data_IF_238221258774
#
_entry.id   IF_238221258774
#
_cell.length_a   1.000
_cell.length_b   1.000
_cell.length_c   1.000
_cell.angle_alpha   90.00
_cell.angle_beta   90.00
_cell.angle_gamma   90.00
#
_symmetry.space_group_name_H-M   'P 1'
#
loop_
_entity.id
_entity.type
_entity.pdbx_description
1 polymer ?
#
# COMPACT_ATOMS: atom_id res chain seq x y z
N UNK A 1 -1.60 -17.00 -8.54
CA UNK A 1 -1.57 -15.54 -8.84
C UNK A 1 -2.33 -14.86 -7.84
N UNK A 2 -1.35 -13.77 -7.19
CA UNK A 2 -2.26 -12.67 -6.58
C UNK A 2 -2.39 -11.30 -7.61
N UNK A 3 -3.54 -10.50 -7.16
CA UNK A 3 -3.89 -9.35 -7.41
C UNK A 3 -3.96 -8.30 -6.66
N UNK A 4 -3.11 -7.15 -6.08
CA UNK A 4 -2.83 -6.39 -4.96
C UNK A 4 -3.33 -5.26 -5.36
N UNK A 5 -4.50 -4.36 -4.96
CA UNK A 5 -4.69 -3.02 -4.65
C UNK A 5 -4.39 -2.22 -3.32
N UNK A 6 -3.32 -1.77 -3.39
CA UNK A 6 -2.61 -0.82 -2.09
C UNK A 6 -3.45 -0.15 -1.61
N UNK A 7 -3.88 0.19 -0.34
CA UNK A 7 -4.83 1.26 0.05
C UNK A 7 -4.00 2.48 0.04
N UNK A 8 -4.48 3.74 0.18
CA UNK A 8 -3.80 5.03 0.14
C UNK A 8 -2.80 5.58 -0.46
N UNK A 9 -2.97 4.65 -1.61
CA UNK A 9 -1.50 5.27 -2.47
C UNK A 9 -0.32 4.84 -2.00
N UNK A 10 0.39 3.96 -1.06
CA UNK A 10 1.15 2.69 -0.73
C UNK A 10 1.95 2.29 -1.81
N UNK A 11 2.90 2.51 -1.85
CA UNK A 11 3.93 1.78 -2.67
C UNK A 11 3.99 0.79 -1.82
N UNK A 12 3.17 -0.98 -2.57
CA UNK A 12 3.56 -2.10 -1.99
C UNK A 12 4.69 -2.87 -3.73
N UNK A 13 5.68 -3.51 -2.52
CA UNK A 13 6.12 -4.38 -3.05
C UNK A 13 6.21 -5.99 -3.25
N UNK A 14 5.96 -6.05 -4.82
CA UNK A 14 5.29 -7.61 -5.00
C UNK A 14 6.31 -8.72 -4.17
N UNK A 15 7.43 -9.00 -3.43
CA UNK A 15 8.53 -9.60 -2.99
C UNK A 15 8.09 -9.71 -1.37
N UNK A 16 7.64 -8.44 -1.07
CA UNK A 16 7.29 -8.21 0.78
C UNK A 16 6.04 -8.95 0.56
N UNK A 17 4.98 -8.59 0.14
CA UNK A 17 3.49 -9.89 0.18
C UNK A 17 3.52 -10.96 -0.08
N UNK A 18 4.76 -11.08 -0.92
CA UNK A 18 5.18 -12.89 -0.50
C UNK A 18 5.72 -13.35 0.62
N UNK A 19 6.91 -12.54 1.03
CA UNK A 19 7.39 -12.64 2.09
C UNK A 19 6.55 -12.78 3.28
N UNK A 20 5.71 -11.62 3.79
CA UNK A 20 4.64 -11.84 4.69
C UNK A 20 3.92 -13.28 4.58
N UNK A 21 2.94 -13.44 3.27
CA UNK A 21 2.71 -14.95 3.36
C UNK A 21 3.39 -15.59 3.55
N UNK A 22 4.68 -16.04 3.30
CA UNK A 22 5.41 -17.09 3.83
C UNK A 22 5.85 -17.52 5.07
N UNK A 23 5.44 -16.32 5.70
CA UNK A 23 5.77 -16.24 7.63
C UNK A 23 4.28 -16.34 8.20
N UNK A 24 2.95 -16.45 7.37
CA UNK A 24 1.93 -16.22 8.03
C UNK A 24 1.16 -17.51 7.75
N UNK A 25 1.35 -17.64 6.31
CA UNK A 25 0.46 -19.00 6.29
C UNK A 25 1.35 -20.07 5.60
N UNK A 26 0.75 -21.25 5.27
CA UNK A 26 1.44 -22.81 4.77
C UNK A 26 2.21 -22.13 2.82
N UNK A 27 3.48 -23.10 3.26
CA UNK A 27 4.33 -22.65 1.84
C UNK A 27 3.10 -22.93 0.17
N UNK A 28 2.63 -24.14 0.20
CA UNK A 28 1.70 -24.30 -0.49
C UNK A 28 0.61 -23.31 -1.42
N UNK A 29 0.50 -22.82 -0.21
CA UNK A 29 -1.10 -21.07 -0.64
C UNK A 29 -0.28 -19.93 -0.68
N UNK A 30 1.44 -19.79 -0.64
CA UNK A 30 2.27 -18.85 -0.60
C UNK A 30 2.17 -18.38 -2.50
N UNK A 31 1.51 -17.24 -3.09
CA UNK A 31 1.42 -16.86 -4.43
C UNK A 31 2.45 -16.87 -4.85
N UNK A 32 2.89 -17.43 -6.27
CA UNK A 32 4.13 -17.64 -7.06
C UNK A 32 4.48 -16.45 -7.88
N UNK A 33 3.12 -15.37 -8.09
CA UNK A 33 3.22 -14.58 -8.95
C UNK A 33 2.43 -13.36 -8.56
N UNK A 34 3.07 -12.50 -7.88
CA UNK A 34 2.22 -10.86 -7.56
C UNK A 34 2.41 -10.09 -8.77
N UNK A 35 1.02 -9.36 -8.49
CA UNK A 35 0.74 -8.01 -9.58
C UNK A 35 -0.03 -7.05 -8.68
N UNK A 36 0.70 -5.79 -8.38
CA UNK A 36 0.13 -4.80 -7.97
C UNK A 36 -0.77 -3.98 -8.90
N UNK A 37 -1.76 -3.55 -8.60
CA UNK A 37 -2.59 -2.88 -9.68
C UNK A 37 -3.04 -2.16 -9.06
N UNK A 38 -4.19 -1.15 -9.55
CA UNK A 38 -4.67 0.44 -9.09
C UNK A 38 -6.24 0.02 -9.31
N UNK A 39 -6.69 -0.88 -10.29
CA UNK A 39 -8.04 -1.07 -10.02
C UNK A 39 -8.15 -2.62 -10.87
N UNK A 40 -9.43 -2.88 -10.23
CA UNK A 40 -9.91 -4.24 -10.53
C UNK A 40 -11.22 -4.05 -11.54
N UNK A 41 -11.37 -5.36 -12.76
CA UNK A 41 -12.38 -5.03 -13.93
C UNK A 41 -13.47 -5.18 -12.80
N UNK A 42 -14.31 -4.30 -12.61
CA UNK A 42 -15.58 -4.05 -11.87
C UNK A 42 -17.23 -4.74 -13.12
N UNK A 43 -18.18 -4.75 -12.99
CA UNK A 43 -19.06 -5.03 -13.34
C UNK A 43 -19.77 -3.65 -12.66
N UNK A 44 -20.87 -2.71 -13.88
CA UNK A 44 -21.55 -1.93 -13.36
C UNK A 44 -22.58 -2.12 -11.46
N UNK A 45 -22.54 -3.12 -11.30
CA UNK A 45 -22.66 -3.74 -10.18
C UNK A 45 -21.42 -4.17 -8.82
N UNK A 46 -20.22 -3.43 -9.46
CA UNK A 46 -19.32 -3.42 -8.33
C UNK A 46 -18.92 -5.27 -8.18
N UNK A 47 -19.61 -6.06 -8.49
CA UNK A 47 -18.80 -7.38 -8.10
C UNK A 47 -17.58 -7.82 -9.64
N UNK A 48 -16.50 -7.80 -8.62
CA UNK A 48 -14.95 -8.26 -9.27
C UNK A 48 -15.03 -9.46 -10.53
N UNK A 49 -14.49 -9.39 -11.61
CA UNK A 49 -15.02 -9.88 -12.86
C UNK A 49 -13.83 -11.27 -12.73
N UNK A 50 -13.91 -12.12 -11.67
CA UNK A 50 -12.29 -13.12 -11.74
C UNK A 50 -12.03 -13.50 -12.90
N UNK A 51 -13.00 -14.02 -13.71
CA UNK A 51 -11.92 -14.18 -15.26
C UNK A 51 -11.48 -13.59 -15.84
N UNK A 52 -12.17 -12.34 -15.87
CA UNK A 52 -10.96 -11.35 -16.41
C UNK A 52 -9.31 -11.04 -15.82
N UNK A 53 -9.23 -11.23 -14.59
CA UNK A 53 -8.41 -11.31 -13.77
C UNK A 53 -7.60 -12.89 -13.89
N UNK A 54 -8.35 -13.83 -14.40
CA UNK A 54 -7.56 -15.22 -14.99
C UNK A 54 -7.07 -14.79 -15.78
N UNK A 55 -7.63 -14.67 -16.86
CA UNK A 55 -6.77 -14.01 -18.20
C UNK A 55 -5.71 -13.62 -18.31
N UNK A 56 -5.84 -12.09 -17.92
CA UNK A 56 -4.62 -11.24 -17.63
C UNK A 56 -3.56 -11.76 -17.02
N UNK A 57 -4.40 -12.46 -16.21
CA UNK A 57 -3.14 -13.13 -15.19
C UNK A 57 -2.12 -14.27 -16.10
N UNK A 58 -3.05 -15.19 -16.86
CA UNK A 58 -2.42 -15.80 -17.89
C UNK A 58 -1.50 -15.36 -18.78
N UNK A 59 -1.58 -13.94 -19.78
CA UNK A 59 -1.19 -13.06 -20.67
C UNK A 59 0.36 -12.11 -20.26
N UNK A 60 0.49 -12.48 -18.34
CA UNK A 60 1.23 -11.25 -17.88
C UNK A 60 2.38 -12.57 -17.72
N UNK A 61 1.47 -13.99 -17.23
CA UNK A 61 2.76 -15.05 -17.21
C UNK A 61 3.32 -15.48 -18.13
N UNK A 62 2.67 -15.36 -19.89
CA UNK A 62 3.25 -15.56 -20.90
C UNK A 62 4.21 -15.00 -21.54
N UNK A 63 3.69 -13.46 -21.29
CA UNK A 63 4.59 -12.49 -21.91
C UNK A 63 5.93 -12.24 -20.81
N UNK A 64 6.35 -13.05 -19.61
CA UNK A 64 7.01 -12.95 -19.21
C UNK A 64 7.36 -11.21 -17.94
N UNK A 65 6.24 -10.43 -18.29
CA UNK A 65 5.99 -9.15 -17.85
C UNK A 65 6.39 -9.23 -16.09
N UNK A 66 5.95 -10.36 -15.33
CA UNK A 66 5.68 -10.81 -13.76
C UNK A 66 6.62 -11.80 -13.36
N UNK A 67 7.73 -11.20 -12.72
CA UNK A 67 8.70 -12.40 -12.30
C UNK A 67 7.84 -13.43 -11.38
N UNK A 68 8.74 -14.70 -11.41
CA UNK A 68 8.16 -15.64 -10.61
C UNK A 68 8.47 -14.99 -9.04
N UNK A 69 8.49 -14.97 -7.84
CA UNK A 69 8.50 -14.82 -6.78
C UNK A 69 9.50 -15.56 -6.21
N UNK A 70 10.58 -14.77 -5.41
CA UNK A 70 11.88 -15.54 -5.33
C UNK A 70 11.62 -16.17 -3.45
N UNK A 71 11.32 -17.23 -3.38
CA UNK A 71 10.86 -17.98 -1.83
C UNK A 71 12.31 -17.58 -1.38
N UNK A 72 12.63 -16.75 -0.95
CA UNK A 72 13.90 -16.76 0.12
C UNK A 72 13.26 -17.74 1.52
N UNK A 73 13.75 -18.23 1.94
CA UNK A 73 13.44 -19.50 3.00
C UNK A 73 13.65 -18.34 4.19
N UNK A 74 12.75 -17.99 4.99
CA UNK A 74 13.24 -17.41 6.08
C UNK A 74 13.58 -18.20 7.41
N UNK A 75 14.50 -17.57 7.43
CA UNK A 75 15.26 -18.03 8.85
C UNK A 75 14.58 -18.11 9.72
N UNK A 76 14.67 -19.43 10.50
CA UNK A 76 13.96 -20.18 11.37
C UNK A 76 13.95 -19.13 12.52
N UNK A 77 12.81 -18.68 13.11
CA UNK A 77 12.40 -18.78 14.06
C UNK A 77 10.66 -18.38 14.36
N UNK A 78 10.16 -19.46 14.64
CA UNK A 78 8.41 -19.33 14.72
C UNK A 78 8.46 -18.90 16.11
N UNK A 79 8.05 -17.62 15.91
CA UNK A 79 7.49 -16.44 17.25
C UNK A 79 6.17 -15.64 16.32
N UNK A 80 5.29 -17.08 15.91
CA UNK A 80 3.97 -16.89 16.19
C UNK A 80 3.12 -15.95 16.67
N UNK A 81 2.44 -15.33 16.06
CA UNK A 81 1.38 -14.18 16.80
C UNK A 81 1.29 -12.97 17.96
N UNK A 82 2.18 -12.00 17.48
CA UNK A 82 2.08 -10.85 18.56
C UNK A 82 2.06 -10.02 16.57
N UNK A 83 0.95 -8.80 16.78
CA UNK A 83 0.86 -8.19 15.81
C UNK A 83 0.37 -8.22 14.15
N UNK A 84 -0.88 -8.75 14.41
CA UNK A 84 -1.83 -8.78 13.66
C UNK A 84 -2.75 -7.80 14.67
N UNK A 85 -2.72 -7.06 14.93
CA UNK A 85 -3.66 -5.67 15.58
C UNK A 85 -5.11 -6.25 15.14
N UNK A 86 -6.49 -6.36 15.66
CA UNK A 86 -7.24 -6.65 14.69
C UNK A 86 -7.43 -5.42 13.68
N UNK A 87 -7.73 -5.68 12.47
CA UNK A 87 -8.59 -4.92 11.57
C UNK A 87 -10.32 -5.01 11.75
N UNK A 88 -10.04 -4.58 13.47
CA UNK A 88 -11.80 -4.09 13.73
C UNK A 88 -11.32 -3.20 14.71
N UNK A 89 -11.06 -1.99 14.18
CA UNK A 89 -10.93 -0.75 14.66
C UNK A 89 -11.43 0.67 13.48
N UNK A 90 -11.99 -0.03 12.75
CA UNK A 90 -12.77 1.30 11.69
C UNK A 90 -14.05 0.92 12.01
N UNK A 91 -15.01 1.51 13.30
CA UNK A 91 -15.84 1.51 12.93
C UNK A 91 -16.20 2.37 14.69
N UNK A 92 -16.81 3.33 14.41
CA UNK A 92 -17.72 3.80 15.58
C UNK A 92 -16.60 4.95 16.59
N UNK A 93 -15.91 6.20 16.19
CA UNK A 93 -16.00 7.75 17.50
C UNK A 93 -15.96 8.50 16.61
N UNK A 94 -16.42 9.43 15.89
CA UNK A 94 -16.95 9.96 15.25
C UNK A 94 -17.02 11.38 16.02
N UNK A 95 -15.94 12.01 16.91
CA UNK A 95 -16.54 12.77 18.04
C UNK A 95 -16.59 14.51 16.94
N UNK A 96 -18.15 14.47 17.35
CA UNK A 96 -18.83 15.90 17.24
C UNK A 96 -18.23 16.83 17.70
N UNK A 97 -16.94 17.48 16.93
CA UNK A 97 -16.40 19.05 17.66
C UNK A 97 -17.00 19.72 16.81
N UNK A 98 -18.13 20.85 17.42
CA UNK A 98 -19.06 22.04 17.30
C UNK A 98 -17.48 22.81 17.80
N UNK A 99 -17.57 23.92 16.80
CA UNK A 99 -17.11 25.16 16.89
C UNK A 99 -16.20 25.68 18.40
N UNK A 100 -14.95 26.11 17.94
CA UNK A 100 -14.54 27.12 18.60
C UNK A 100 -13.88 28.23 17.72
N UNK A 101 -14.48 29.09 17.61
CA UNK A 101 -13.89 30.79 16.42
C UNK A 101 -12.96 31.38 17.13
N UNK A 102 -11.85 31.54 16.58
CA UNK A 102 -10.77 32.45 17.19
C UNK A 102 -9.75 32.44 16.69
N UNK A 103 -9.34 33.23 14.96
CA UNK A 103 -8.71 34.52 15.11
C UNK A 103 -7.35 34.45 15.84
N UNK A 104 -6.08 34.18 14.86
CA UNK A 104 -5.72 35.14 14.63
C UNK A 104 -3.89 35.39 13.72
N UNK A 105 -3.76 35.79 12.63
CA UNK A 105 -2.08 36.35 12.43
C UNK A 105 -1.55 35.63 11.03
N UNK A 106 -1.74 36.24 9.70
CA UNK A 106 -0.95 35.75 8.91
C UNK A 106 0.91 36.26 8.98
N UNK A 107 1.27 35.45 8.64
CA UNK A 107 3.00 35.90 8.42
C UNK A 107 2.95 36.36 7.03
N UNK A 108 2.32 37.51 6.63
CA UNK A 108 2.87 38.13 5.90
C UNK A 108 3.92 39.60 5.92
N UNK A 109 5.35 39.21 5.38
CA UNK A 109 6.07 40.47 5.36
C UNK A 109 7.60 39.48 4.90
N UNK A 110 8.14 39.39 3.59
CA UNK A 110 9.46 39.27 3.41
C UNK A 110 10.51 40.20 3.94
N UNK A 111 11.45 40.21 4.45
CA UNK A 111 12.22 41.24 4.60
C UNK A 111 13.18 41.14 3.52
N UNK A 112 13.62 41.93 2.43
CA UNK A 112 14.78 42.53 1.79
C UNK A 112 15.82 42.81 2.86
N UNK A 113 17.01 41.64 2.48
CA UNK A 113 18.26 42.52 3.36
C UNK A 113 18.47 42.81 1.94
N UNK A 114 19.12 43.92 1.84
CA UNK A 114 20.39 44.73 0.69
C UNK A 114 21.79 44.65 1.24
N UNK A 115 22.30 43.67 1.04
CA UNK A 115 23.78 43.43 1.38
C UNK A 115 24.28 44.51 1.12
N UNK A 116 24.90 45.39 1.94
CA UNK A 116 25.70 46.51 1.57
C UNK A 116 27.13 46.12 2.60
N UNK A 117 28.58 46.09 2.19
CA UNK A 117 29.40 46.06 2.93
C UNK A 117 30.62 45.70 1.53
N UNK A 118 30.67 47.30 0.67
CA UNK A 118 32.23 48.00 1.11
C UNK A 118 33.15 47.82 0.35
N UNK A 119 33.68 48.66 -0.50
CA UNK A 119 35.39 49.22 -0.73
C UNK A 119 36.05 48.41 -1.14
N UNK A 120 36.96 48.53 -2.23
CA UNK A 120 38.19 49.72 -2.21
C UNK A 120 38.28 49.74 -3.57
#
# INVERSE_FOLDING_TARGET
MAFIIPRDAHAVDPQESVDFCARQIAAFKVPRYVVVGKEFPMTASDKVQKYKLAERGKELVASGQVPRSNRAKPGGSSRFLRLCSPWSAIGSDLPLVRGALQGVGTPRNGAVTPAATIAT
#
